data_IF_701143785202
#
_entry.id   IF_701143785202
#
_cell.length_a   1.000
_cell.length_b   1.000
_cell.length_c   1.000
_cell.angle_alpha   90.00
_cell.angle_beta   90.00
_cell.angle_gamma   90.00
#
_symmetry.space_group_name_H-M   'P 1'
#
loop_
_entity.id
_entity.type
_entity.pdbx_description
1 polymer ?
#
# COMPACT_ATOMS: atom_id res chain seq x y z
N UNK A 1 -11.44 -18.11 6.44
CA UNK A 1 -10.09 -17.06 6.63
C UNK A 1 -10.34 -15.28 6.64
N UNK A 2 -9.91 -14.10 7.18
CA UNK A 2 -9.51 -12.98 7.68
C UNK A 2 -10.15 -12.27 5.70
N UNK A 3 -9.29 -12.58 5.40
CA UNK A 3 -9.61 -11.79 3.92
C UNK A 3 -10.35 -11.95 3.11
N UNK A 4 -11.12 -13.01 3.01
CA UNK A 4 -13.21 -13.78 2.43
C UNK A 4 -13.95 -12.52 3.18
N UNK A 5 -13.85 -12.00 3.89
CA UNK A 5 -14.75 -10.90 4.28
C UNK A 5 -14.61 -9.37 3.92
N UNK A 6 -13.20 -9.71 3.56
CA UNK A 6 -12.91 -8.07 2.89
C UNK A 6 -12.80 -7.93 1.66
N UNK A 7 -13.18 -6.84 0.76
CA UNK A 7 -13.44 -6.82 -0.65
C UNK A 7 -12.04 -6.88 -1.23
N UNK A 8 -11.62 -7.68 -2.32
CA UNK A 8 -10.48 -8.25 -3.01
C UNK A 8 -9.49 -6.91 -3.42
N UNK A 9 -10.09 -5.56 -3.76
CA UNK A 9 -9.65 -4.73 -4.42
C UNK A 9 -10.35 -3.66 -3.55
N UNK A 10 -9.75 -2.82 -2.39
CA UNK A 10 -10.10 -1.86 -1.66
C UNK A 10 -9.02 -1.37 -1.17
N UNK A 11 -9.07 0.09 -0.96
CA UNK A 11 -8.37 0.73 0.29
C UNK A 11 -8.92 1.52 1.05
N UNK A 12 -8.70 0.95 2.53
CA UNK A 12 -9.61 1.00 4.14
C UNK A 12 -9.08 1.66 4.91
N UNK A 13 -9.32 2.53 5.49
CA UNK A 13 -8.70 2.14 7.35
C UNK A 13 -8.70 0.76 8.07
N UNK A 14 -7.69 0.59 8.63
CA UNK A 14 -7.34 -0.08 9.41
C UNK A 14 -8.04 -0.88 10.05
N UNK A 15 -8.93 0.29 10.90
CA UNK A 15 -9.93 -0.02 11.97
C UNK A 15 -9.80 -1.20 13.59
N UNK A 16 -10.45 -2.18 13.06
CA UNK A 16 -10.06 -3.03 14.11
C UNK A 16 -9.30 -4.70 13.61
N UNK A 17 -8.75 -4.48 12.33
CA UNK A 17 -7.41 -5.30 11.75
C UNK A 17 -6.31 -5.24 12.56
N UNK A 18 -5.63 -6.11 12.98
CA UNK A 18 -4.19 -5.86 13.51
C UNK A 18 -3.69 -6.36 12.59
N UNK A 19 -2.20 -5.71 12.17
CA UNK A 19 -1.23 -6.15 11.18
C UNK A 19 -0.65 -7.52 11.17
N UNK A 20 -0.57 -7.83 12.74
CA UNK A 20 -0.37 -9.59 12.85
C UNK A 20 -1.23 -10.53 12.08
N UNK A 21 -2.50 -10.58 12.06
CA UNK A 21 -4.00 -10.98 11.73
C UNK A 21 -3.43 -10.80 9.65
N UNK A 22 -3.51 -9.32 9.39
CA UNK A 22 -3.36 -9.60 7.94
C UNK A 22 -2.35 -9.91 7.23
N UNK A 23 -0.73 -10.09 8.22
CA UNK A 23 0.17 -11.16 7.82
C UNK A 23 -0.25 -12.34 7.95
N UNK A 24 -0.42 -12.63 8.39
CA UNK A 24 -1.25 -14.54 8.76
C UNK A 24 -2.08 -14.53 7.61
N UNK A 25 -3.19 -13.93 7.53
CA UNK A 25 -3.70 -13.92 6.47
C UNK A 25 -3.02 -14.11 5.26
N UNK A 26 -2.54 -12.69 4.61
CA UNK A 26 -1.73 -12.90 3.39
C UNK A 26 -1.12 -13.80 3.16
N UNK A 27 -0.27 -14.66 4.24
CA UNK A 27 0.61 -15.82 4.09
C UNK A 27 -0.32 -16.91 3.81
N UNK A 28 -1.62 -17.23 4.57
CA UNK A 28 -1.88 -18.37 4.62
C UNK A 28 -2.70 -18.35 3.02
N UNK A 29 -3.46 -17.20 2.58
CA UNK A 29 -3.86 -16.81 0.94
C UNK A 29 -2.10 -17.23 -0.03
N UNK A 30 -1.25 -17.18 0.09
CA UNK A 30 0.21 -17.71 -0.69
C UNK A 30 0.37 -15.88 -1.39
N UNK A 31 -0.21 -14.50 -0.58
CA UNK A 31 -0.04 -13.25 -1.11
C UNK A 31 0.53 -12.52 -0.49
N UNK A 32 1.87 -11.41 -1.27
CA UNK A 32 2.68 -10.42 -0.77
C UNK A 32 1.71 -9.97 0.12
N UNK A 33 2.92 -9.78 1.52
CA UNK A 33 2.56 -8.96 2.19
C UNK A 33 3.33 -7.55 2.34
N UNK A 34 2.98 -6.67 2.00
CA UNK A 34 3.95 -5.15 2.30
C UNK A 34 3.38 -3.96 3.54
N UNK A 35 4.25 -3.84 4.09
CA UNK A 35 3.81 -3.69 5.22
C UNK A 35 5.27 -1.98 5.28
N UNK A 36 4.66 -0.71 5.59
CA UNK A 36 5.46 0.17 5.92
C UNK A 36 5.07 1.10 6.94
N UNK A 37 6.09 1.11 7.65
CA UNK A 37 5.48 1.81 9.52
C UNK A 37 6.07 3.15 9.26
N UNK A 38 4.98 4.40 9.51
CA UNK A 38 5.68 5.57 8.90
C UNK A 38 5.41 6.89 10.03
N UNK A 39 5.86 6.43 11.03
CA UNK A 39 5.41 6.88 12.94
C UNK A 39 6.35 7.79 12.64
N UNK A 40 7.82 7.93 12.05
CA UNK A 40 9.28 8.87 11.65
C UNK A 40 8.46 9.91 10.85
N UNK A 41 7.82 9.67 9.37
CA UNK A 41 7.34 10.51 8.83
C UNK A 41 7.22 11.74 8.51
N UNK A 42 7.15 12.69 8.65
CA UNK A 42 6.69 14.31 8.52
C UNK A 42 6.33 14.63 7.51
N UNK A 43 6.62 14.30 6.23
CA UNK A 43 6.76 15.10 5.20
C UNK A 43 6.55 14.51 3.98
N UNK A 44 5.35 14.33 3.07
CA UNK A 44 5.46 14.00 2.01
C UNK A 44 6.75 13.03 1.04
N UNK A 45 7.72 13.71 1.34
CA UNK A 45 8.98 13.04 0.72
C UNK A 45 9.29 11.95 1.75
N UNK A 46 9.25 11.86 3.28
CA UNK A 46 9.46 10.99 4.35
C UNK A 46 8.67 9.71 4.14
N UNK A 47 7.71 9.70 3.69
CA UNK A 47 6.29 9.24 3.30
C UNK A 47 6.86 8.15 2.30
N UNK A 48 7.21 8.87 1.20
CA UNK A 48 7.51 8.02 -0.14
C UNK A 48 8.65 7.40 0.00
N UNK A 49 9.95 8.05 0.81
CA UNK A 49 10.61 7.03 0.97
C UNK A 49 10.95 5.83 1.89
N UNK A 50 9.49 6.08 3.02
CA UNK A 50 9.34 5.02 3.76
C UNK A 50 8.90 3.90 3.18
N UNK A 51 8.11 4.75 2.51
CA UNK A 51 7.49 3.21 1.77
C UNK A 51 8.02 2.48 0.54
N UNK A 52 8.81 3.53 -0.63
CA UNK A 52 9.69 2.96 -1.11
C UNK A 52 11.08 1.86 -0.28
N UNK A 53 11.84 2.38 0.74
CA UNK A 53 12.45 1.54 1.48
C UNK A 53 11.80 0.38 2.24
N UNK A 54 9.88 0.18 2.68
CA UNK A 54 9.54 -0.98 2.94
C UNK A 54 9.51 -1.73 2.15
N UNK A 55 8.74 -1.73 0.92
CA UNK A 55 8.98 -2.12 -0.27
C UNK A 55 9.59 -2.69 -1.11
N UNK A 56 10.88 -2.70 -0.95
CA UNK A 56 12.27 -2.88 -1.46
C UNK A 56 12.01 -2.38 -3.17
N UNK A 57 11.93 -0.77 -3.15
CA UNK A 57 11.64 -0.03 -4.36
C UNK A 57 12.95 -0.12 -5.07
N UNK A 58 13.42 -0.33 -6.47
CA UNK A 58 14.78 0.14 -6.81
C UNK A 58 15.05 1.57 -6.58
N UNK A 59 16.34 1.65 -6.60
CA UNK A 59 17.22 2.80 -6.18
C UNK A 59 17.08 3.96 -7.11
N UNK A 60 16.56 4.28 -7.91
CA UNK A 60 16.62 4.85 -9.31
C UNK A 60 14.76 5.56 -8.93
N UNK A 61 14.26 5.36 -7.38
CA UNK A 61 12.47 5.01 -7.24
C UNK A 61 12.07 6.86 -7.95
N UNK A 62 11.51 7.36 -8.52
CA UNK A 62 11.29 8.86 -8.57
C UNK A 62 10.87 9.59 -7.60
N UNK A 63 10.79 9.48 -6.80
CA UNK A 63 9.79 10.14 -5.44
C UNK A 63 9.27 11.24 -5.78
N UNK A 64 7.78 10.63 -6.10
CA UNK A 64 6.73 10.92 -6.54
C UNK A 64 5.94 10.21 -6.76
N UNK A 65 4.63 10.47 -7.09
CA UNK A 65 3.30 10.17 -6.42
C UNK A 65 3.09 9.06 -8.18
N UNK A 66 3.45 9.13 -9.20
CA UNK A 66 3.67 8.47 -10.41
C UNK A 66 4.22 7.23 -10.17
N UNK A 67 5.48 7.77 -9.45
CA UNK A 67 6.61 6.90 -9.68
C UNK A 67 6.00 5.57 -8.78
N UNK A 68 5.42 5.37 -7.31
CA UNK A 68 5.01 4.92 -6.47
C UNK A 68 3.93 4.17 -7.21
N UNK A 69 2.78 4.81 -8.22
CA UNK A 69 1.79 4.12 -8.93
C UNK A 69 2.98 2.78 -10.08
N UNK A 70 3.81 3.29 -10.78
CA UNK A 70 4.42 2.67 -11.83
C UNK A 70 5.25 1.76 -11.13
N UNK A 71 5.63 1.67 -9.93
CA UNK A 71 6.58 0.78 -9.07
C UNK A 71 5.52 -0.13 -8.54
N UNK A 72 4.45 -0.24 -8.22
CA UNK A 72 3.05 -0.80 -7.84
C UNK A 72 2.35 -1.91 -8.81
N UNK A 73 2.43 -1.66 -10.07
CA UNK A 73 1.82 -1.79 -11.07
C UNK A 73 2.41 -2.39 -12.41
N UNK A 74 3.27 -1.44 -12.89
CA UNK A 74 4.01 -2.09 -14.27
C UNK A 74 5.03 -2.57 -13.72
N UNK A 75 5.57 -2.52 -13.16
CA UNK A 75 7.13 -2.94 -12.70
C UNK A 75 6.79 -4.53 -11.92
N UNK A 76 5.95 -4.28 -11.40
CA UNK A 76 5.36 -5.91 -10.38
C UNK A 76 4.94 -6.74 -11.38
N UNK A 77 4.43 -5.90 -12.20
CA UNK A 77 3.47 -6.82 -13.38
C UNK A 77 4.16 -7.73 -14.37
N UNK A 78 5.44 -6.55 -14.41
CA UNK A 78 6.41 -7.46 -15.43
C UNK A 78 7.83 -8.60 -14.85
N UNK A 79 7.46 -8.37 -13.89
CA UNK A 79 8.16 -9.32 -12.84
C UNK A 79 7.53 -11.12 -12.62
N UNK A 80 5.91 -10.90 -13.37
CA UNK A 80 5.47 -12.24 -13.92
C UNK A 80 4.33 -12.24 -13.10
N UNK A 81 3.75 -13.41 -13.31
CA UNK A 81 2.29 -13.39 -12.43
C UNK A 81 2.30 -13.21 -10.76
N UNK A 82 1.53 -12.68 -10.30
CA UNK A 82 1.62 -12.29 -8.96
C UNK A 82 -0.02 -12.45 -8.04
N UNK A 83 0.53 -13.22 -6.63
CA UNK A 83 -0.33 -13.83 -6.19
C UNK A 83 -1.70 -12.97 -5.74
N UNK A 84 -1.74 -12.04 -5.44
CA UNK A 84 -2.36 -10.97 -4.55
C UNK A 84 -1.29 -9.86 -3.85
N UNK A 85 -1.89 -9.01 -3.47
CA UNK A 85 -1.02 -8.23 -2.49
C UNK A 85 -1.91 -7.65 -1.58
N UNK A 86 -1.53 -7.74 0.18
CA UNK A 86 -2.25 -7.31 1.45
C UNK A 86 -1.04 -6.30 1.82
N UNK A 87 -1.53 -4.70 1.84
CA UNK A 87 -0.57 -3.66 1.90
C UNK A 87 -1.25 -3.01 3.03
N UNK A 88 0.01 -2.37 4.02
CA UNK A 88 -0.32 -2.12 5.11
C UNK A 88 0.46 -0.80 4.97
N UNK A 89 0.30 0.51 5.43
CA UNK A 89 0.54 1.97 5.67
C UNK A 89 -0.07 2.27 7.17
N UNK A 90 1.25 1.99 7.84
CA UNK A 90 0.80 2.26 9.34
C UNK A 90 1.33 3.98 9.75
N UNK A 91 0.93 4.54 10.43
CA UNK A 91 1.12 5.92 11.28
C UNK A 91 1.56 6.56 9.94
N UNK A 92 0.26 7.09 9.27
CA UNK A 92 0.86 8.06 8.38
C UNK A 92 0.29 9.38 8.87
N UNK A 93 1.40 10.21 8.78
CA UNK A 93 1.28 11.57 9.38
C UNK A 93 0.06 12.52 9.02
N UNK A 94 -0.74 13.14 10.02
CA UNK A 94 -1.50 13.97 9.96
C UNK A 94 -1.08 15.18 11.07
N UNK A 95 -0.22 15.92 10.25
CA UNK A 95 0.00 17.05 9.70
C UNK A 95 0.42 18.61 8.65
N UNK A 96 1.01 19.98 9.16
CA UNK A 96 0.36 20.49 8.07
C UNK A 96 1.53 20.50 6.40
N UNK A 97 2.31 19.62 7.07
CA UNK A 97 3.68 19.08 6.24
C UNK A 97 3.05 17.85 5.40
N UNK A 98 1.66 17.18 5.44
CA UNK A 98 1.40 16.21 5.22
C UNK A 98 -0.13 16.16 5.66
N UNK A 99 -0.73 17.70 4.80
CA UNK A 99 -2.07 17.53 5.02
C UNK A 99 -3.15 16.81 4.57
N UNK A 100 -4.50 17.12 4.29
CA UNK A 100 -5.20 16.51 4.08
C UNK A 100 -5.32 15.66 2.35
N UNK A 101 -5.10 16.89 1.71
CA UNK A 101 -5.05 16.55 0.63
C UNK A 101 -4.01 15.89 -0.02
N UNK A 102 -2.83 16.06 0.86
CA UNK A 102 -1.54 15.28 0.09
C UNK A 102 -1.78 13.86 0.75
N UNK A 103 -2.74 13.90 1.68
CA UNK A 103 -3.13 12.56 2.54
C UNK A 103 -4.02 11.86 1.44
N UNK A 104 -5.04 12.48 1.10
CA UNK A 104 -6.31 11.82 0.04
C UNK A 104 -5.23 11.61 -1.44
N UNK A 105 -4.46 12.31 -1.76
CA UNK A 105 -3.36 12.21 -3.23
C UNK A 105 -2.85 10.75 -3.15
N UNK A 106 -2.04 10.65 -2.00
CA UNK A 106 -1.32 9.19 -1.64
C UNK A 106 -2.69 8.17 -1.53
N UNK A 107 -3.59 7.90 -0.96
CA UNK A 107 -4.63 6.97 -0.92
C UNK A 107 -5.23 6.71 -2.22
N UNK A 108 -5.71 7.94 -3.11
CA UNK A 108 -5.55 7.85 -4.56
C UNK A 108 -5.11 6.91 -5.22
N UNK A 109 -3.53 7.05 -5.24
CA UNK A 109 -2.71 6.24 -6.09
C UNK A 109 -2.85 4.72 -5.62
N UNK A 110 -2.84 4.34 -4.30
CA UNK A 110 -3.35 2.98 -3.96
C UNK A 110 -4.57 2.54 -4.49
N UNK A 111 -5.74 3.33 -4.60
CA UNK A 111 -7.44 3.38 -4.92
C UNK A 111 -6.68 2.81 -6.60
N UNK A 112 -6.24 3.82 -7.56
CA UNK A 112 -5.81 3.57 -9.16
C UNK A 112 -5.29 2.05 -9.08
N UNK A 113 -4.26 1.75 -8.20
CA UNK A 113 -3.32 0.39 -8.30
C UNK A 113 -4.40 -0.26 -8.02
N UNK A 114 -5.37 -0.13 -6.67
CA UNK A 114 -6.59 -1.43 -6.72
C UNK A 114 -7.28 -1.90 -7.82
N UNK A 115 -7.15 -0.92 -8.94
CA UNK A 115 -8.53 -0.86 -9.72
C UNK A 115 -7.51 -1.56 -10.83
N UNK A 116 -6.64 -1.22 -10.74
CA UNK A 116 -5.30 -1.87 -12.19
C UNK A 116 -5.42 -3.44 -11.85
N UNK A 117 -5.12 -4.11 -10.74
CA UNK A 117 -5.12 -5.85 -10.31
C UNK A 117 -6.80 -5.66 -10.42
N UNK A 118 -7.51 -4.97 -9.97
CA UNK A 118 -8.95 -5.60 -10.73
C UNK A 118 -9.14 -5.94 -11.96
N UNK A 119 -8.69 -5.72 -12.86
CA UNK A 119 -9.05 -5.89 -14.37
C UNK A 119 -8.08 -6.76 -14.46
N UNK A 120 -7.46 -7.06 -14.13
CA UNK A 120 -5.94 -8.28 -13.99
C UNK A 120 -6.31 -9.51 -13.33
N UNK A 121 -8.05 -9.25 -12.13
CA UNK A 121 -8.36 -10.44 -11.45
C UNK A 121 -7.40 -11.03 -10.25
N UNK A 122 -6.54 -9.78 -9.84
CA UNK A 122 -5.55 -9.92 -8.99
C UNK A 122 -6.04 -8.71 -7.81
N UNK A 123 -6.15 -9.57 -6.52
CA UNK A 123 -6.64 -9.26 -5.30
C UNK A 123 -5.60 -7.91 -4.89
N UNK A 124 -5.67 -6.74 -4.56
CA UNK A 124 -5.51 -6.01 -3.85
C UNK A 124 -5.86 -5.11 -2.30
N UNK A 125 -5.56 -5.14 -1.41
CA UNK A 125 -5.88 -4.98 -0.37
C UNK A 125 -4.81 -3.79 0.22
N UNK A 126 -5.24 -2.67 0.31
CA UNK A 126 -4.59 -1.54 1.18
C UNK A 126 -5.22 -1.28 2.52
N UNK A 127 -4.65 -1.67 3.59
CA UNK A 127 -4.95 -0.60 4.82
C UNK A 127 -4.18 0.39 5.24
N UNK A 128 -4.43 1.30 5.43
CA UNK A 128 -4.00 2.24 6.10
C UNK A 128 -4.28 2.49 7.87
N UNK A 129 -3.15 3.44 7.93
CA UNK A 129 -3.90 4.10 9.61
C UNK A 129 -3.25 5.96 10.08
N UNK A 130 -3.60 6.73 10.32
CA UNK A 130 -3.22 7.58 10.52
C UNK A 130 -2.63 7.93 12.32
N UNK A 131 -1.15 8.76 12.06
CA UNK A 131 -1.22 8.99 13.31
C UNK A 131 -2.08 10.17 14.26
#
# INVERSE_FOLDING_TARGET
MLLQTVRPNIVQAIRAYRVEDLMQAAQEAGQHFLYANLSEAQSKQDVLDGIAQAFLFPAHFGKNLDALHDCMTDLVHKSGSQPGFVVVLEQLPDNVRFDREAREQLLDVFRDTADYWADRKIAFRCFYSFQ
#
